data_IF_860533836887
#
_entry.id   IF_860533836887
#
_cell.length_a   1.000
_cell.length_b   1.000
_cell.length_c   1.000
_cell.angle_alpha   90.00
_cell.angle_beta   90.00
_cell.angle_gamma   90.00
#
_symmetry.space_group_name_H-M   'P 1'
#
loop_
_entity.id
_entity.type
_entity.pdbx_description
1 polymer ?
#
# COMPACT_ATOMS: atom_id res chain seq x y z
N UNK A 1 -0.81 -5.36 8.04
CA UNK A 1 -0.93 -4.85 7.17
C UNK A 1 0.08 -5.58 5.75
N UNK A 2 1.21 -6.12 6.38
CA UNK A 2 2.09 -6.71 5.37
C UNK A 2 1.09 -8.31 4.84
N UNK A 3 0.36 -8.49 5.91
CA UNK A 3 -0.68 -9.94 5.36
C UNK A 3 -1.69 -9.93 4.29
N UNK A 4 -1.97 -8.27 4.34
CA UNK A 4 -3.26 -8.23 3.27
C UNK A 4 -2.39 -7.79 1.48
N UNK A 5 -1.16 -7.39 1.81
CA UNK A 5 -0.30 -7.06 0.63
C UNK A 5 0.13 -8.43 -0.20
N UNK A 6 0.48 -9.30 0.64
CA UNK A 6 0.81 -10.41 0.32
C UNK A 6 -0.13 -11.52 -0.87
N UNK A 7 -1.55 -11.70 -0.07
CA UNK A 7 -2.54 -12.28 -0.85
C UNK A 7 -2.64 -11.78 -2.33
N UNK A 8 -2.25 -10.49 -2.83
CA UNK A 8 -2.40 -10.03 -4.29
C UNK A 8 -1.09 -9.68 -5.21
N UNK A 9 -0.30 -10.35 -4.37
CA UNK A 9 1.61 -10.58 -4.83
C UNK A 9 1.20 -11.68 -6.14
N UNK A 10 1.15 -11.30 -7.39
CA UNK A 10 1.59 -11.91 -8.34
C UNK A 10 2.25 -13.34 -8.32
N UNK A 11 1.99 -14.61 -8.28
CA UNK A 11 2.55 -16.09 -7.91
C UNK A 11 3.86 -15.99 -8.31
N UNK A 12 4.30 -15.12 -9.85
CA UNK A 12 5.59 -15.18 -9.84
C UNK A 12 6.60 -14.49 -8.65
N UNK A 13 6.25 -13.85 -8.04
CA UNK A 13 7.01 -12.65 -7.39
C UNK A 13 6.97 -13.28 -5.80
N UNK A 14 6.59 -14.48 -5.32
CA UNK A 14 6.52 -15.19 -4.22
C UNK A 14 8.27 -16.45 -4.36
N UNK A 15 8.80 -16.57 -5.61
CA UNK A 15 9.85 -16.91 -5.93
C UNK A 15 10.55 -15.65 -5.69
N UNK A 16 10.77 -14.98 -5.86
CA UNK A 16 11.81 -13.60 -5.32
C UNK A 16 11.77 -13.23 -4.58
N UNK A 17 10.39 -13.46 -3.64
CA UNK A 17 10.56 -13.57 -2.16
C UNK A 17 11.46 -14.26 -1.13
N UNK A 18 11.14 -15.50 -1.77
CA UNK A 18 11.53 -16.47 -1.16
C UNK A 18 13.22 -16.60 -1.01
N UNK A 19 13.93 -16.28 -2.09
CA UNK A 19 14.99 -15.91 -2.57
C UNK A 19 15.58 -14.27 -1.79
N UNK A 20 14.95 -13.19 -1.65
CA UNK A 20 15.08 -12.21 -0.96
C UNK A 20 15.72 -12.79 0.36
N UNK A 21 14.24 -13.28 0.84
CA UNK A 21 14.35 -14.00 2.51
C UNK A 21 15.56 -15.42 2.91
N UNK A 22 15.91 -15.78 2.05
CA UNK A 22 17.10 -16.17 2.25
C UNK A 22 18.39 -15.71 1.98
N UNK A 23 18.69 -14.85 1.19
CA UNK A 23 19.50 -13.71 1.29
C UNK A 23 19.25 -13.23 2.66
N UNK A 24 18.54 -12.79 3.01
CA UNK A 24 18.81 -11.66 4.14
C UNK A 24 18.77 -12.54 5.40
N UNK A 25 18.71 -14.13 5.78
CA UNK A 25 19.20 -15.23 6.56
C UNK A 25 20.61 -15.17 6.33
N UNK A 26 21.13 -15.13 5.24
CA UNK A 26 22.77 -15.75 5.24
C UNK A 26 23.55 -13.96 5.38
N UNK A 27 22.79 -13.31 5.38
CA UNK A 27 23.46 -11.49 5.11
C UNK A 27 24.03 -11.31 6.78
N UNK A 28 22.65 -12.37 7.64
CA UNK A 28 22.93 -11.92 9.46
C UNK A 28 21.68 -11.40 9.58
N UNK A 29 20.91 -10.63 9.02
CA UNK A 29 19.51 -9.92 9.47
C UNK A 29 18.21 -11.42 9.55
N UNK A 30 18.95 -12.06 10.49
CA UNK A 30 17.92 -13.71 10.64
C UNK A 30 16.37 -13.48 10.82
N UNK A 31 16.35 -12.69 12.13
CA UNK A 31 14.96 -12.36 12.71
C UNK A 31 13.81 -11.90 11.10
N UNK A 32 14.44 -10.90 10.23
CA UNK A 32 13.78 -10.40 9.27
C UNK A 32 13.20 -11.34 8.25
N UNK A 33 14.15 -12.07 7.71
CA UNK A 33 14.24 -13.03 7.19
C UNK A 33 13.37 -14.26 7.10
N UNK A 34 14.22 -14.93 8.71
CA UNK A 34 12.54 -16.00 9.28
C UNK A 34 11.02 -15.01 9.26
N UNK A 35 11.04 -13.56 9.83
CA UNK A 35 10.01 -13.48 9.56
C UNK A 35 8.93 -13.23 7.93
N UNK A 36 9.69 -12.57 7.51
CA UNK A 36 9.35 -12.72 5.63
C UNK A 36 8.72 -14.22 5.22
N UNK A 37 10.00 -14.97 6.05
CA UNK A 37 9.68 -16.54 5.26
C UNK A 37 8.40 -17.05 5.93
N UNK A 38 8.03 -16.72 6.95
CA UNK A 38 6.86 -17.23 7.78
C UNK A 38 6.19 -16.84 7.26
N UNK A 39 5.97 -15.01 7.00
CA UNK A 39 4.71 -14.68 6.31
C UNK A 39 4.17 -15.09 4.81
N UNK A 40 5.24 -15.32 3.53
CA UNK A 40 5.02 -15.97 2.72
C UNK A 40 4.31 -17.59 2.73
N UNK A 41 5.02 -18.48 3.78
CA UNK A 41 4.55 -19.91 3.98
C UNK A 41 3.48 -20.08 4.99
N UNK A 42 2.73 -19.03 5.52
CA UNK A 42 1.60 -18.52 5.97
C UNK A 42 0.20 -18.33 4.84
N UNK A 43 0.78 -17.44 3.84
CA UNK A 43 0.25 -16.63 2.82
C UNK A 43 -0.27 -17.60 1.77
N UNK A 44 0.58 -18.53 1.25
CA UNK A 44 0.91 -19.52 0.15
C UNK A 44 0.01 -21.10 0.95
N UNK A 45 -0.35 -21.10 1.82
CA UNK A 45 -1.08 -21.78 2.93
C UNK A 45 -2.47 -20.78 3.05
N UNK A 46 -2.78 -19.88 3.20
CA UNK A 46 -3.85 -18.75 3.41
C UNK A 46 -4.40 -18.76 1.87
N UNK A 47 -4.08 -18.82 0.69
CA UNK A 47 -3.88 -18.50 -1.05
C UNK A 47 -5.22 -19.65 -1.37
N UNK A 48 -5.44 -20.56 -0.72
CA UNK A 48 -6.81 -21.62 -1.25
C UNK A 48 -7.85 -20.53 -0.85
N UNK A 49 -7.69 -20.28 0.89
CA UNK A 49 -9.14 -19.87 1.46
C UNK A 49 -9.13 -18.40 1.00
N UNK A 50 -8.26 -17.89 0.71
CA UNK A 50 -8.65 -16.51 -0.34
C UNK A 50 -9.41 -16.43 -1.49
N UNK A 51 -9.29 -17.55 -2.20
CA UNK A 51 -9.92 -17.30 -3.58
C UNK A 51 -11.54 -18.01 -3.54
N UNK A 52 -11.00 -18.90 -2.15
CA UNK A 52 -13.02 -19.09 -1.83
C UNK A 52 -13.45 -18.15 -1.11
N UNK A 53 -12.99 -17.23 -0.53
CA UNK A 53 -13.36 -15.83 0.06
C UNK A 53 -14.08 -14.79 -0.82
N UNK A 54 -13.00 -14.50 -1.62
CA UNK A 54 -13.28 -13.62 -2.70
C UNK A 54 -14.08 -14.37 -4.28
N UNK A 55 -14.68 -15.35 -4.60
CA UNK A 55 -15.37 -16.19 -5.42
C UNK A 55 -17.01 -16.18 -4.41
N UNK A 56 -17.12 -15.39 -2.91
CA UNK A 56 -18.29 -15.60 -2.49
C UNK A 56 -18.25 -13.87 -1.89
N UNK A 57 -17.54 -13.27 -2.83
CA UNK A 57 -17.67 -11.57 -2.20
C UNK A 57 -18.35 -11.09 -3.52
N UNK A 58 -19.02 -10.13 -3.56
CA UNK A 58 -19.94 -9.59 -4.57
C UNK A 58 -18.92 -8.86 -5.54
N UNK A 59 -19.37 -8.99 -6.71
CA UNK A 59 -18.44 -8.68 -8.08
C UNK A 59 -18.17 -6.52 -7.98
N UNK A 60 -18.97 -5.94 -7.60
CA UNK A 60 -18.50 -4.67 -7.07
C UNK A 60 -17.59 -4.78 -5.95
N UNK A 61 -17.37 -5.15 -5.42
CA UNK A 61 -16.51 -5.15 -3.73
C UNK A 61 -15.19 -5.72 -4.43
N UNK A 62 -15.04 -6.43 -5.31
CA UNK A 62 -14.10 -7.19 -6.03
C UNK A 62 -13.24 -6.17 -6.85
N UNK A 63 -14.32 -5.37 -7.82
CA UNK A 63 -13.50 -4.01 -8.44
C UNK A 63 -12.80 -2.95 -7.96
N UNK A 64 -13.74 -2.82 -6.56
CA UNK A 64 -13.50 -1.39 -5.37
C UNK A 64 -11.77 -1.97 -4.92
N UNK A 65 -11.83 -3.23 -4.97
CA UNK A 65 -10.76 -4.14 -4.33
C UNK A 65 -9.63 -3.69 -5.58
N UNK A 66 -9.74 -4.48 -6.39
CA UNK A 66 -8.58 -3.66 -7.69
C UNK A 66 -8.07 -2.77 -7.83
N UNK A 67 -8.77 -1.57 -7.74
CA UNK A 67 -8.92 -0.35 -7.53
C UNK A 67 -7.89 0.30 -6.37
N UNK A 68 -8.39 0.07 -5.20
CA UNK A 68 -7.86 0.15 -3.91
C UNK A 68 -5.99 -0.34 -3.83
N UNK A 69 -6.00 -1.58 -4.06
CA UNK A 69 -5.00 -2.26 -4.00
C UNK A 69 -3.42 -1.93 -4.31
N UNK A 70 -3.29 -1.59 -5.86
CA UNK A 70 -2.20 -0.76 -6.39
C UNK A 70 -1.85 0.32 -5.88
N UNK A 71 -3.03 1.18 -5.46
CA UNK A 71 -2.56 2.57 -4.47
C UNK A 71 -2.08 1.96 -2.66
N UNK A 72 -2.28 0.86 -2.36
CA UNK A 72 -2.25 0.80 -1.24
C UNK A 72 -0.95 0.09 -1.32
N UNK A 73 -0.32 -0.65 -2.43
CA UNK A 73 1.39 -1.06 -2.90
C UNK A 73 2.11 0.37 -3.11
N UNK A 74 1.93 1.21 -4.13
CA UNK A 74 2.12 2.00 -3.80
C UNK A 74 2.83 3.36 -2.69
N UNK A 75 1.54 3.49 -1.76
CA UNK A 75 1.99 3.81 -0.95
C UNK A 75 2.76 3.02 0.47
N UNK A 76 2.56 1.70 0.76
CA UNK A 76 3.49 1.09 1.02
C UNK A 76 4.90 0.84 0.68
N UNK A 77 5.48 1.16 -0.62
CA UNK A 77 6.60 1.20 -1.24
C UNK A 77 7.24 2.33 -1.01
N UNK A 78 6.10 3.27 -0.90
CA UNK A 78 6.86 4.77 -0.77
C UNK A 78 7.08 4.76 0.97
N UNK A 79 6.29 4.55 1.31
CA UNK A 79 6.74 4.25 2.97
C UNK A 79 7.97 3.31 3.29
N UNK A 80 7.98 1.95 2.22
CA UNK A 80 9.44 1.59 2.83
C UNK A 80 10.31 2.19 1.90
N UNK A 81 10.79 2.85 1.10
CA UNK A 81 11.89 3.31 0.62
C UNK A 81 12.18 4.37 1.69
N UNK A 82 11.16 5.92 1.51
CA UNK A 82 11.24 6.80 1.79
C UNK A 82 10.71 6.97 3.67
N UNK A 83 10.80 5.64 4.33
CA UNK A 83 10.69 5.41 5.38
C UNK A 83 9.12 6.13 6.35
N UNK A 84 8.86 6.18 7.41
CA UNK A 84 7.34 5.90 8.03
C UNK A 84 7.44 7.71 7.96
N UNK A 85 8.02 8.56 8.34
CA UNK A 85 7.67 9.92 8.96
C UNK A 85 7.89 10.57 7.85
N UNK A 86 8.32 10.55 6.26
CA UNK A 86 8.41 10.92 5.23
C UNK A 86 6.95 10.90 4.85
N UNK A 87 6.44 9.74 4.37
CA UNK A 87 5.01 9.10 4.15
C UNK A 87 4.12 10.12 4.94
N UNK A 88 4.18 10.39 6.17
CA UNK A 88 3.18 11.38 7.44
C UNK A 88 3.52 12.66 7.01
N UNK A 89 5.26 13.20 6.34
CA UNK A 89 4.93 14.85 6.08
C UNK A 89 4.01 14.80 4.50
N UNK A 90 4.31 13.68 4.01
CA UNK A 90 3.62 13.85 2.50
C UNK A 90 2.47 14.08 2.76
N UNK A 91 1.92 13.01 3.29
CA UNK A 91 0.17 12.71 2.98
C UNK A 91 -0.08 13.88 4.41
N UNK A 92 0.34 14.55 5.42
CA UNK A 92 0.05 16.01 6.02
C UNK A 92 0.27 16.88 5.01
N UNK A 93 0.95 17.46 4.00
CA UNK A 93 1.41 18.27 2.80
C UNK A 93 0.25 18.14 2.04
N UNK A 94 0.22 17.07 1.74
CA UNK A 94 -1.75 16.94 1.01
C UNK A 94 -2.48 17.08 1.47
N UNK A 95 -3.13 16.43 2.36
CA UNK A 95 -4.05 17.00 3.25
C UNK A 95 -4.03 18.91 3.60
N UNK A 96 -3.31 19.17 3.96
CA UNK A 96 -2.83 20.85 3.92
C UNK A 96 -3.46 21.55 3.03
N UNK A 97 -2.52 21.18 1.78
CA UNK A 97 -2.72 21.60 0.17
C UNK A 97 -4.60 21.20 -0.24
N UNK A 98 -4.88 19.71 -0.25
CA UNK A 98 -6.22 19.55 0.03
C UNK A 98 -7.26 20.74 0.00
N UNK A 99 -7.43 20.47 1.83
CA UNK A 99 -8.10 22.00 2.69
C UNK A 99 -8.25 22.65 2.80
N UNK A 100 -6.59 23.31 2.13
CA UNK A 100 -6.18 25.22 1.58
C UNK A 100 -6.82 25.09 0.31
N UNK A 101 -7.25 24.65 -0.73
CA UNK A 101 -7.31 24.52 -1.78
C UNK A 101 -9.07 25.27 -2.11
N UNK A 102 -9.90 25.07 -1.52
CA UNK A 102 -11.04 25.91 -1.65
C UNK A 102 -10.88 26.75 -1.12
N UNK A 103 -10.29 27.60 0.51
CA UNK A 103 -10.12 28.66 0.46
C UNK A 103 -9.42 29.70 -0.26
N UNK A 104 -8.46 29.16 -0.89
CA UNK A 104 -7.44 29.95 -1.79
C UNK A 104 -8.61 30.50 -3.35
N UNK A 105 -9.56 29.74 -3.56
CA UNK A 105 -10.81 29.29 -4.43
C UNK A 105 -11.40 30.80 -4.41
N UNK A 106 -11.68 30.74 -2.91
CA UNK A 106 -12.76 31.68 -2.27
C UNK A 106 -11.65 33.04 -2.49
N UNK A 107 -10.94 33.14 -1.56
CA UNK A 107 -10.06 34.35 -1.61
C UNK A 107 -9.30 34.72 -3.15
N UNK A 108 -9.56 34.42 -3.82
CA UNK A 108 -9.23 34.51 -5.30
C UNK A 108 -10.44 35.29 -6.14
N UNK A 109 -11.51 34.55 -5.92
CA UNK A 109 -13.08 35.38 -5.88
C UNK A 109 -13.00 36.18 -5.29
N UNK A 110 -12.63 36.62 -4.33
CA UNK A 110 -13.55 37.76 -3.53
C UNK A 110 -11.88 39.14 -4.14
N UNK A 111 -11.03 38.41 -4.59
CA UNK A 111 -10.29 39.31 -4.56
C UNK A 111 -10.05 39.77 -6.32
N UNK A 112 -10.67 39.14 -6.92
CA UNK A 112 -11.44 39.33 -8.74
C UNK A 112 -12.70 40.43 -8.40
N UNK A 113 -13.67 39.76 -7.25
CA UNK A 113 -14.73 40.98 -7.39
C UNK A 113 -14.52 42.59 -6.80
N UNK A 114 -13.46 42.88 -6.31
CA UNK A 114 -12.86 43.86 -5.82
C UNK A 114 -12.46 45.08 -7.10
N UNK A 115 -11.87 44.56 -8.26
CA UNK A 115 -11.50 45.12 -9.93
C UNK A 115 -12.67 46.06 -10.62
N UNK A 116 -14.01 44.98 -10.69
CA UNK A 116 -14.84 45.57 -11.08
C UNK A 116 -15.83 46.84 -10.49
#
# INVERSE_FOLDING_TARGET
MLSLLLTFLPEECWLLLLQLAGLLIIVGARRTGFRLFGLVCLLAFAAPFLDSLLAALPPEVVNLLILIFPLLLISLVVRLIFGRDVWAQLVGRLLYDLLRAPFRFLGWLWRGSRRI
#
